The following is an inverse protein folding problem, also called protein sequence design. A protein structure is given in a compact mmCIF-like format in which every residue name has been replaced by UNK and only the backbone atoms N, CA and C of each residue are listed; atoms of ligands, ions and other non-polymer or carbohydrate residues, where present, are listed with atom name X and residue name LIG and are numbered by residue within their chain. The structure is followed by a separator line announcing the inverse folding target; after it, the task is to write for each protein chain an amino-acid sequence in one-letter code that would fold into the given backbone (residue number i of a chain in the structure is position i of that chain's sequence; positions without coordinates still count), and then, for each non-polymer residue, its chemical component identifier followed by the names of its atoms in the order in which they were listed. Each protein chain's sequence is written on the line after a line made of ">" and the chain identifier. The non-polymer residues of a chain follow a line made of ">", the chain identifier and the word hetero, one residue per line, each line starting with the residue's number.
data_IF_919504799969
#
_entry.id   IF_919504799969
#
_cell.length_a   1.000
_cell.length_b   1.000
_cell.length_c   1.000
_cell.angle_alpha   90.00
_cell.angle_beta   90.00
_cell.angle_gamma   90.00
#
_symmetry.space_group_name_H-M   'P 1'
#
loop_
_entity.id
_entity.type
_entity.pdbx_description
1 polymer ?
#
# COMPACT_ATOMS: atom_id res chain seq x y z
N UNK A 1 11.29 4.30 -13.08
CA UNK A 1 9.36 3.53 -12.69
C UNK A 1 9.75 4.29 -11.19
N UNK A 2 8.49 5.14 -10.79
CA UNK A 2 8.00 5.68 -9.72
C UNK A 2 7.22 4.71 -8.61
N UNK A 3 8.08 3.65 -8.19
CA UNK A 3 7.65 2.84 -7.15
C UNK A 3 6.91 3.87 -6.17
N UNK A 4 5.26 3.77 -6.09
CA UNK A 4 5.03 4.17 -4.94
C UNK A 4 5.30 3.99 -3.43
N UNK A 5 5.09 4.46 -2.27
CA UNK A 5 4.88 4.11 -1.23
C UNK A 5 4.56 2.40 -1.08
N UNK A 6 5.33 2.16 -0.77
CA UNK A 6 5.04 0.35 -0.80
C UNK A 6 4.10 0.02 0.67
N UNK A 7 4.38 0.73 1.69
CA UNK A 7 3.68 0.40 3.12
C UNK A 7 2.29 1.42 3.04
N UNK A 8 2.51 2.18 2.28
CA UNK A 8 0.91 3.35 1.91
C UNK A 8 0.01 2.47 1.26
N UNK A 9 0.34 1.66 0.52
CA UNK A 9 -0.61 0.56 -0.62
C UNK A 9 -0.68 -0.73 0.17
N UNK A 10 0.54 -0.70 1.06
CA UNK A 10 -0.36 -1.71 2.11
C UNK A 10 -1.45 -1.97 3.02
N UNK A 11 -1.31 -0.64 3.52
CA UNK A 11 -2.61 0.34 4.44
C UNK A 11 -3.91 0.23 3.36
N UNK A 12 -3.79 0.81 2.45
CA UNK A 12 -4.86 0.74 1.64
C UNK A 12 -5.73 -0.57 1.16
N UNK A 13 -4.76 -1.99 1.17
CA UNK A 13 -5.01 -3.36 0.52
C UNK A 13 -5.84 -3.86 2.16
N UNK A 14 -5.13 -3.29 3.29
CA UNK A 14 -5.44 -3.75 4.62
C UNK A 14 -6.92 -3.43 4.53
N UNK A 15 -6.96 -1.90 4.45
CA UNK A 15 -8.28 -1.03 4.56
C UNK A 15 -9.90 -2.09 3.86
N UNK A 16 -8.87 -2.30 2.19
CA UNK A 16 -10.22 -3.37 1.49
C UNK A 16 -10.58 -4.21 2.21
N UNK A 17 -9.26 -5.36 2.63
CA UNK A 17 -9.75 -6.29 2.83
C UNK A 17 -10.53 -6.44 4.16
N UNK A 18 -10.36 -5.73 5.38
CA UNK A 18 -11.14 -5.40 6.28
C UNK A 18 -12.38 -4.80 6.43
N UNK A 19 -12.52 -4.26 5.25
CA UNK A 19 -14.13 -3.85 4.34
C UNK A 19 -14.18 -2.32 5.81
N UNK A 20 -13.29 -1.80 5.44
CA UNK A 20 -13.56 -0.72 6.37
C UNK A 20 -14.90 0.22 6.06
N UNK A 21 -15.22 0.77 7.06
CA UNK A 21 -16.50 1.45 6.59
C UNK A 21 -16.13 3.01 6.19
N UNK A 22 -15.00 2.99 4.57
CA UNK A 22 -15.50 4.87 4.06
C UNK A 22 -15.67 4.46 2.71
N UNK A 23 -15.96 5.92 2.42
CA UNK A 23 -16.37 5.68 1.05
C UNK A 23 -15.45 5.51 -0.61
N UNK A 24 -14.33 5.60 -0.02
CA UNK A 24 -12.94 5.02 -0.55
C UNK A 24 -13.02 3.37 -0.65
N UNK A 25 -13.32 2.71 0.27
CA UNK A 25 -13.32 1.50 0.69
C UNK A 25 -14.40 1.24 -0.34
N UNK A 26 -15.97 1.72 -0.27
CA UNK A 26 -16.88 1.55 -0.75
C UNK A 26 -16.68 1.63 -2.85
N UNK A 27 -16.28 2.54 -2.98
CA UNK A 27 -15.87 2.91 -4.18
C UNK A 27 -14.86 1.94 -4.89
N UNK A 28 -13.84 1.06 -4.26
CA UNK A 28 -12.75 0.27 -4.62
C UNK A 28 -13.71 -1.09 -4.92
N UNK A 29 -14.60 -1.08 -3.55
CA UNK A 29 -15.53 -2.44 -4.35
C UNK A 29 -16.43 -2.67 -5.34
N UNK A 30 -16.84 -1.32 -5.63
CA UNK A 30 -17.65 -1.32 -6.96
C UNK A 30 -16.79 -1.04 -7.81
N UNK A 31 -16.12 -0.70 -8.30
CA UNK A 31 -15.23 0.26 -9.51
C UNK A 31 -14.13 -0.69 -9.68
N UNK A 32 -13.15 -0.93 -8.70
CA UNK A 32 -12.03 -2.06 -8.51
C UNK A 32 -12.45 -3.28 -8.80
N UNK A 33 -12.92 -3.85 -7.98
CA UNK A 33 -13.27 -5.05 -7.28
C UNK A 33 -14.68 -5.87 -8.58
N UNK A 34 -15.19 -5.05 -8.53
CA UNK A 34 -16.98 -5.51 -9.03
C UNK A 34 -17.66 -6.40 -8.10
N UNK A 35 -17.64 -5.92 -6.85
CA UNK A 35 -18.24 -6.79 -5.95
C UNK A 35 -17.78 -8.30 -5.94
N UNK A 36 -16.51 -8.45 -6.23
CA UNK A 36 -16.17 -9.99 -6.35
C UNK A 36 -14.87 -9.88 -5.25
N UNK A 37 -14.46 -10.76 -4.75
CA UNK A 37 -13.41 -10.71 -3.67
C UNK A 37 -11.90 -10.62 -4.38
N UNK A 38 -11.51 -9.44 -3.32
CA UNK A 38 -10.20 -8.88 -3.56
C UNK A 38 -9.53 -10.07 -3.93
N UNK A 39 -9.20 -11.24 -3.50
CA UNK A 39 -8.14 -12.21 -3.34
C UNK A 39 -8.41 -12.97 -5.20
N UNK A 40 -9.82 -13.20 -5.27
CA UNK A 40 -9.70 -13.69 -6.67
C UNK A 40 -9.86 -12.96 -8.08
N UNK A 41 -9.37 -11.81 -7.64
CA UNK A 41 -9.77 -10.63 -8.83
C UNK A 41 -8.61 -10.87 -9.47
N UNK A 42 -7.88 -11.09 -10.67
CA UNK A 42 -7.46 -11.40 -11.85
C UNK A 42 -6.73 -10.10 -12.06
N UNK A 43 -5.57 -9.85 -12.32
CA UNK A 43 -4.94 -9.00 -12.97
C UNK A 43 -4.97 -9.47 -14.60
N UNK A 44 -5.37 -8.45 -15.21
CA UNK A 44 -5.71 -8.66 -17.07
C UNK A 44 -4.82 -7.31 -17.44
N UNK A 45 -4.74 -7.84 -18.50
CA UNK A 45 -3.68 -6.99 -20.22
C UNK A 45 -5.08 -5.37 -19.76
N UNK A 46 -6.16 -5.58 -19.20
CA UNK A 46 -7.01 -4.21 -19.74
C UNK A 46 -6.95 -3.98 -18.42
N UNK A 47 -6.44 -3.98 -17.16
CA UNK A 47 -6.73 -3.46 -15.61
C UNK A 47 -5.98 -2.44 -15.98
N UNK A 48 -6.48 -1.20 -15.02
CA UNK A 48 -6.02 -0.02 -15.22
C UNK A 48 -4.79 -0.16 -14.60
N UNK A 49 -3.83 0.87 -14.57
CA UNK A 49 -2.49 0.77 -13.87
C UNK A 49 -2.75 1.13 -12.32
N UNK A 50 -3.96 1.75 -11.87
CA UNK A 50 -4.32 1.83 -10.28
C UNK A 50 -4.58 0.26 -9.51
N UNK A 51 -5.39 -0.19 -10.51
CA UNK A 51 -5.84 -1.74 -10.29
C UNK A 51 -4.82 -2.57 -10.16
N UNK A 52 -3.86 -2.46 -11.06
CA UNK A 52 -2.66 -3.33 -10.97
C UNK A 52 -2.13 -3.05 -9.78
N UNK A 53 -1.66 -1.56 -9.52
CA UNK A 53 -0.84 -1.67 -8.11
C UNK A 53 -1.57 -2.20 -7.25
N UNK A 54 -2.52 -1.71 -6.90
CA UNK A 54 -3.62 -2.26 -5.39
C UNK A 54 -3.56 -4.03 -5.72
N UNK A 55 -3.80 -4.30 -6.72
CA UNK A 55 -3.95 -6.00 -6.49
C UNK A 55 -2.50 -6.79 -6.98
N UNK A 56 -1.49 -5.89 -6.82
CA UNK A 56 0.28 -6.71 -6.44
C UNK A 56 0.23 -6.97 -5.38
N UNK A 57 1.15 -7.33 -4.96
CA UNK A 57 1.89 -7.95 -3.69
C UNK A 57 0.24 -8.75 -2.74
N UNK A 58 -0.56 -9.07 -3.51
CA UNK A 58 -2.24 -9.76 -2.42
C UNK A 58 -1.17 -11.13 -1.72
N UNK A 59 -0.30 -11.73 -2.30
CA UNK A 59 0.31 -12.95 -1.78
C UNK A 59 1.32 -12.20 -0.76
N UNK A 60 1.52 -11.71 -0.86
CA UNK A 60 2.40 -10.60 0.59
C UNK A 60 1.97 -10.28 1.44
N UNK A 61 0.22 -9.40 0.97
CA UNK A 61 -0.27 -9.47 2.40
C UNK A 61 -1.17 -10.59 2.86
N UNK A 62 -1.52 -11.81 1.80
CA UNK A 62 -2.28 -13.04 2.83
C UNK A 62 -1.47 -13.42 3.54
N UNK A 63 -0.32 -14.00 3.16
CA UNK A 63 0.79 -14.19 4.22
C UNK A 63 0.90 -13.66 5.45
N UNK A 64 0.71 -12.42 5.51
CA UNK A 64 0.77 -11.54 7.06
C UNK A 64 -0.78 -11.39 8.02
N UNK A 65 -1.73 -11.65 7.29
CA UNK A 65 -2.59 -11.98 7.53
C UNK A 65 -2.70 -12.89 8.20
N UNK A 66 -3.82 -12.81 9.41
CA UNK A 66 -4.47 -13.83 10.69
C UNK A 66 -6.14 -13.86 10.79
N UNK A 67 -6.36 -14.78 10.24
CA UNK A 67 -7.83 -14.65 10.43
C UNK A 67 -8.18 -16.00 11.67
N UNK A 68 -8.82 -14.89 12.59
CA UNK A 68 -9.91 -16.00 13.57
C UNK A 68 -11.35 -15.93 13.16
N UNK A 69 -11.78 -16.92 13.02
CA UNK A 69 -13.04 -17.06 12.87
C UNK A 69 -13.87 -17.40 14.10
N UNK A 70 -15.07 -17.11 14.00
CA UNK A 70 -15.37 -16.25 14.77
C UNK A 70 -16.75 -17.20 14.44
N UNK A 71 -17.91 -16.57 14.27
CA UNK A 71 -19.16 -17.11 13.36
C UNK A 71 -19.33 -17.10 12.08
N UNK A 72 -17.73 -17.25 11.49
CA UNK A 72 -17.89 -17.36 9.67
C UNK A 72 -18.60 -16.87 9.12
N UNK A 73 -19.68 -15.58 8.88
CA UNK A 73 -20.21 -14.55 8.43
C UNK A 73 -19.91 -13.61 7.51
N UNK A 74 -18.26 -13.26 8.14
CA UNK A 74 -18.12 -12.13 7.31
C UNK A 74 -16.91 -12.58 6.36
N UNK A 75 -15.98 -14.06 6.55
CA UNK A 75 -15.11 -14.51 6.13
C UNK A 75 -16.55 -15.33 4.72
N UNK A 76 -15.33 -15.43 3.47
CA UNK A 76 -15.78 -16.33 2.39
C UNK A 76 -14.95 -17.40 2.80
N UNK A 77 -15.81 -18.73 2.22
CA UNK A 77 -15.37 -19.91 2.55
C UNK A 77 -13.95 -20.32 1.38
N UNK A 78 -14.58 -20.01 0.16
CA UNK A 78 -13.28 -20.46 -1.18
C UNK A 78 -12.80 -19.02 -1.33
N UNK A 79 -12.94 -18.02 -0.96
CA UNK A 79 -12.06 -16.67 -1.47
C UNK A 79 -11.46 -16.32 -0.86
N UNK A 80 -11.51 -16.28 0.46
CA UNK A 80 -10.62 -15.81 1.44
C UNK A 80 -9.50 -16.52 2.23
N UNK A 81 -8.48 -16.07 2.40
CA UNK A 81 -7.24 -16.78 2.53
C UNK A 81 -6.93 -17.04 3.84
N UNK A 82 -8.32 -17.71 4.64
CA UNK A 82 -8.20 -17.97 5.82
C UNK A 82 -7.72 -19.23 6.61
N UNK A 83 -7.52 -19.84 5.68
CA UNK A 83 -6.36 -21.42 5.89
C UNK A 83 -5.22 -21.06 5.00
N UNK A 84 -3.96 -20.46 6.00
CA UNK A 84 -2.23 -20.42 5.76
C UNK A 84 -2.28 -19.61 4.63
N UNK A 85 -3.38 -18.52 4.84
CA UNK A 85 -3.02 -17.56 3.57
C UNK A 85 -2.99 -17.92 2.59
N UNK A 86 -3.92 -18.60 2.05
CA UNK A 86 -4.18 -19.11 0.48
C UNK A 86 -5.60 -19.80 0.30
N UNK A 87 -6.43 -19.03 -0.62
CA UNK A 87 -8.06 -19.45 -1.03
C UNK A 87 -8.05 -20.24 -1.10
N UNK A 88 -9.11 -21.23 -1.08
CA UNK A 88 -8.78 -22.56 -1.30
C UNK A 88 -9.44 -21.85 -3.00
N UNK A 89 -10.04 -21.91 -3.62
CA UNK A 89 -9.72 -21.42 -5.28
C UNK A 89 -8.91 -21.22 -5.56
N UNK A 90 -7.57 -20.54 -4.92
CA UNK A 90 -6.31 -20.33 -6.07
C UNK A 90 -5.48 -21.61 -5.75
N UNK A 91 -6.08 -22.92 -4.54
CA UNK A 91 -4.74 -23.86 -4.09
C UNK A 91 -5.25 -24.87 -4.93
N UNK A 92 -6.68 -25.22 -4.86
CA UNK A 92 -7.36 -26.54 -5.73
C UNK A 92 -8.16 -25.95 -6.78
N UNK A 93 -8.51 -24.81 -7.61
CA UNK A 93 -9.06 -24.29 -8.34
C UNK A 93 -10.82 -24.10 -8.12
N UNK A 94 -11.02 -23.67 -9.22
CA UNK A 94 -12.56 -22.96 -8.90
C UNK A 94 -13.14 -23.77 -8.93
N UNK A 95 -13.07 -24.97 -9.67
CA UNK A 95 -14.28 -25.92 -9.60
C UNK A 95 -13.96 -27.17 -8.11
N UNK A 96 -13.58 -26.65 -7.14
CA UNK A 96 -13.42 -27.39 -5.97
C UNK A 96 -14.78 -27.51 -5.67
N UNK A 97 -15.57 -26.32 -5.12
CA UNK A 97 -16.83 -25.91 -5.15
C UNK A 97 -18.22 -26.72 -5.65
N UNK A 98 -17.47 -27.24 -7.13
CA UNK A 98 -18.31 -28.22 -7.32
C UNK A 98 -18.57 -29.68 -6.58
N UNK A 99 -17.11 -30.23 -6.47
CA UNK A 99 -16.80 -31.26 -6.17
C UNK A 99 -17.54 -31.50 -4.80
N UNK A 100 -17.69 -30.32 -3.97
CA UNK A 100 -17.89 -30.31 -2.79
C UNK A 100 -19.93 -30.07 -2.55
N UNK A 101 -20.14 -29.80 -3.92
CA UNK A 101 -22.06 -29.61 -4.09
C UNK A 101 -22.21 -28.63 -2.88
N UNK A 102 -21.12 -27.65 -2.84
CA UNK A 102 -21.34 -26.00 -2.16
C UNK A 102 -20.91 -24.60 -3.11
N UNK A 103 -21.79 -23.97 -2.83
CA UNK A 103 -21.72 -22.34 -3.54
C UNK A 103 -20.63 -21.85 -3.68
N UNK A 104 -19.85 -21.12 -4.67
CA UNK A 104 -18.48 -20.49 -4.80
C UNK A 104 -18.49 -18.85 -3.62
N UNK A 105 -19.92 -18.70 -3.69
CA UNK A 105 -20.45 -17.61 -2.90
C UNK A 105 -20.46 -17.64 -1.22
N UNK A 106 -20.45 -19.09 -0.48
CA UNK A 106 -20.84 -19.56 0.59
C UNK A 106 -19.59 -19.02 1.68
N UNK A 107 -20.10 -18.92 2.74
CA UNK A 107 -19.46 -18.20 3.74
C UNK A 107 -19.09 -19.09 4.64
N UNK A 108 -18.26 -19.10 5.89
CA UNK A 108 -17.19 -20.13 6.53
C UNK A 108 -18.87 -20.64 7.15
N UNK A 109 -19.66 -19.86 7.71
CA UNK A 109 -20.29 -19.86 8.71
C UNK A 109 -21.80 -21.31 8.47
N UNK A 110 -21.50 -21.65 6.54
CA UNK A 110 -22.33 -22.28 6.57
C UNK A 110 -21.69 -23.91 6.15
N UNK A 111 -20.47 -23.81 6.61
CA UNK A 111 -19.57 -25.44 7.10
C UNK A 111 -19.55 -25.83 8.41
N UNK A 112 -20.06 -24.36 9.29
CA UNK A 112 -19.74 -24.05 10.70
C UNK A 112 -20.82 -24.77 11.51
N UNK A 113 -21.16 -25.73 12.35
CA UNK A 113 -22.34 -25.13 13.29
C UNK A 113 -22.04 -25.61 14.37
N UNK A 114 -22.86 -25.16 15.75
CA UNK A 114 -22.29 -26.06 16.94
C UNK A 114 -20.91 -25.51 17.56
N UNK A 115 -20.02 -24.49 17.24
CA UNK A 115 -19.05 -24.81 17.27
C UNK A 115 -17.93 -26.02 16.60
N UNK A 116 -18.23 -26.47 15.97
CA UNK A 116 -17.42 -27.75 15.52
C UNK A 116 -17.73 -27.35 14.14
N UNK A 117 -17.21 -28.34 13.00
CA UNK A 117 -16.27 -28.29 11.66
C UNK A 117 -17.23 -29.05 10.83
N UNK A 118 -18.74 -28.75 10.56
CA UNK A 118 -19.74 -29.79 9.93
C UNK A 118 -19.19 -29.85 8.21
N UNK A 119 -17.87 -30.25 8.05
CA UNK A 119 -17.64 -30.41 6.82
C UNK A 119 -18.22 -31.73 6.59
N UNK A 120 -18.68 -31.56 5.22
CA UNK A 120 -19.74 -32.92 4.42
C UNK A 120 -18.36 -33.79 3.83
N UNK A 121 -18.65 -35.01 4.95
CA UNK A 121 -17.93 -36.39 4.68
C UNK A 121 -18.30 -37.01 3.35
N UNK A 122 -18.46 -36.23 2.53
CA UNK A 122 -19.45 -37.15 0.92
C UNK A 122 -18.34 -37.25 0.20
N UNK A 123 -17.87 -35.98 -0.01
CA UNK A 123 -16.87 -36.09 -1.44
C UNK A 123 -15.87 -36.63 -1.50
N UNK A 124 -16.02 -37.41 -3.12
CA UNK A 124 -14.19 -37.92 -3.19
C UNK A 124 -12.98 -36.94 -3.00
N UNK A 125 -12.66 -36.80 -2.17
CA UNK A 125 -11.70 -36.30 -1.81
C UNK A 125 -11.45 -34.46 -2.15
N UNK A 126 -12.14 -34.11 -0.68
CA UNK A 126 -10.33 -33.19 -0.13
C UNK A 126 -9.89 -33.84 1.24
N UNK A 127 -9.83 -34.61 2.19
CA UNK A 127 -8.77 -35.17 3.13
C UNK A 127 -8.64 -34.51 3.80
N UNK A 128 -7.43 -33.49 3.18
CA UNK A 128 -6.43 -32.88 3.33
C UNK A 128 -7.04 -31.08 3.34
N UNK A 129 -7.95 -30.52 2.76
CA UNK A 129 -8.92 -29.34 3.34
C UNK A 129 -9.96 -29.83 4.77
N UNK A 130 -10.23 -31.21 4.99
CA UNK A 130 -10.83 -31.41 6.21
C UNK A 130 -9.83 -31.58 7.57
N UNK A 131 -8.49 -32.22 7.36
CA UNK A 131 -7.63 -31.83 8.30
C UNK A 131 -7.12 -30.41 8.41
N UNK A 132 -6.55 -29.32 7.16
CA UNK A 132 -6.52 -28.07 7.39
C UNK A 132 -7.80 -27.37 7.93
N UNK A 133 -9.00 -27.52 8.08
CA UNK A 133 -9.87 -26.87 8.25
C UNK A 133 -9.90 -27.20 10.12
N UNK A 134 -9.63 -28.61 10.45
CA UNK A 134 -9.82 -29.03 11.92
C UNK A 134 -8.51 -28.29 12.64
N UNK A 135 -7.48 -28.02 12.05
CA UNK A 135 -6.12 -27.46 12.88
C UNK A 135 -6.75 -26.17 13.45
N UNK A 136 -8.00 -25.19 12.79
CA UNK A 136 -7.98 -24.02 12.82
C UNK A 136 -9.04 -23.76 14.49
N UNK A 137 -8.25 -22.86 15.31
CA UNK A 137 -8.89 -22.80 16.29
C UNK A 137 -10.02 -21.69 15.66
N UNK A 138 -11.12 -22.54 16.68
CA UNK A 138 -12.41 -20.97 16.33
C UNK A 138 -12.79 -20.32 18.06
N UNK A 139 -12.99 -19.50 17.82
CA UNK A 139 -12.90 -18.30 19.01
C UNK A 139 -14.43 -18.28 19.14
N UNK A 140 -14.46 -16.75 20.31
CA UNK A 140 -15.92 -16.92 20.72
C UNK A 140 -15.95 -15.41 19.95
N UNK A 141 -16.92 -15.14 18.69
CA UNK A 141 -17.68 -13.70 18.90
C UNK A 141 -17.83 -13.33 17.26
N UNK A 142 -17.65 -12.00 16.89
CA UNK A 142 -17.78 -12.51 15.14
C UNK A 142 -15.98 -12.65 14.39
N UNK A 143 -16.64 -12.84 13.34
CA UNK A 143 -14.35 -12.72 12.74
C UNK A 143 -13.96 -11.95 12.51
N UNK A 144 -12.75 -11.84 12.67
CA UNK A 144 -11.14 -10.72 13.22
C UNK A 144 -10.44 -11.08 11.93
N UNK A 145 -10.08 -9.96 11.84
CA UNK A 145 -8.71 -10.45 10.54
C UNK A 145 -8.02 -9.00 11.17
N UNK A 146 -6.53 -10.18 11.44
CA UNK A 146 -5.59 -9.34 12.67
C UNK A 146 -4.07 -9.74 11.91
N UNK A 147 -3.54 -8.83 11.71
CA UNK A 147 -1.76 -8.42 11.37
C UNK A 147 -0.65 -9.27 12.19
N UNK A 148 0.09 -9.78 11.31
CA UNK A 148 0.78 -10.82 11.65
C UNK A 148 0.71 -11.78 12.71
N UNK A 149 0.14 -11.36 13.84
CA UNK A 149 -0.42 -11.88 15.20
C UNK A 149 -1.32 -11.88 15.89
N UNK A 150 -2.50 -12.98 16.92
CA UNK A 150 -3.39 -12.66 17.48
C UNK A 150 -3.38 -11.27 18.65
N UNK A 151 -4.57 -10.49 17.96
CA UNK A 151 -4.77 -9.53 18.99
C UNK A 151 -3.98 -8.06 17.81
N UNK A 152 -3.11 -7.73 17.24
CA UNK A 152 -2.48 -6.95 16.74
C UNK A 152 -3.16 -6.39 15.54
N UNK A 153 -3.56 -4.93 15.74
CA UNK A 153 -4.16 -4.19 14.60
C UNK A 153 -2.92 -3.74 13.23
N UNK A 154 -3.37 -3.48 12.43
CA UNK A 154 -2.57 -3.21 11.23
C UNK A 154 -1.41 -1.70 12.04
N UNK A 155 -0.03 -1.81 11.40
CA UNK A 155 0.78 -0.29 11.75
C UNK A 155 1.90 -0.31 10.66
N UNK A 156 2.25 1.08 10.33
CA UNK A 156 2.94 1.24 9.51
C UNK A 156 4.34 1.04 9.63
N UNK A 157 4.53 1.11 10.73
CA UNK A 157 6.58 0.92 11.25
C UNK A 157 6.59 -0.69 11.30
N UNK A 158 5.57 -1.54 11.53
CA UNK A 158 5.58 -2.80 11.92
C UNK A 158 5.63 -3.36 10.09
N UNK A 159 4.55 -2.62 9.00
CA UNK A 159 4.23 -3.53 7.49
C UNK A 159 5.50 -3.00 6.63
N UNK A 160 6.24 -1.63 7.12
CA UNK A 160 7.78 -1.25 6.40
C UNK A 160 8.84 -2.39 7.04
N UNK A 161 8.96 -3.11 8.29
CA UNK A 161 9.96 -3.45 8.79
C UNK A 161 9.22 -5.14 7.77
N UNK A 162 8.37 -5.41 7.85
CA UNK A 162 8.03 -6.25 6.84
C UNK A 162 8.62 -6.44 5.17
N UNK A 163 8.02 -5.50 4.96
CA UNK A 163 8.68 -4.69 3.29
C UNK A 163 9.93 -4.92 3.00
N UNK A 164 10.78 -4.87 4.13
CA UNK A 164 12.10 -4.67 4.09
C UNK A 164 12.84 -6.29 4.04
N UNK A 165 12.10 -6.66 4.84
CA UNK A 165 12.53 -8.25 4.61
C UNK A 165 12.50 -8.82 2.53
N UNK A 166 11.32 -8.10 2.05
CA UNK A 166 10.92 -9.13 1.14
C UNK A 166 11.72 -7.93 -0.23
N UNK A 167 12.06 -6.53 0.17
CA UNK A 167 12.05 -5.92 -1.24
C UNK A 167 14.01 -6.07 -1.01
N UNK A 168 14.48 -6.24 -2.19
CA UNK A 168 15.54 -6.81 -2.60
C UNK A 168 16.53 -4.92 -1.48
N UNK A 169 17.71 -5.53 -0.78
CA UNK A 169 18.47 -4.17 -0.59
C UNK A 169 18.87 -3.33 -1.68
N UNK A 170 19.14 -2.01 -1.71
CA UNK A 170 19.78 -1.49 -3.21
C UNK A 170 20.54 -1.43 -2.48
N UNK A 171 21.55 -1.48 -3.34
CA UNK A 171 22.82 -1.62 -3.74
C UNK A 171 23.28 -0.53 -3.21
N UNK A 172 23.35 0.75 -3.64
CA UNK A 172 23.52 1.96 -3.31
C UNK A 172 23.48 2.46 -1.66
N UNK A 173 22.51 1.77 -1.38
CA UNK A 173 22.40 2.60 0.11
C UNK A 173 22.84 2.38 1.06
N UNK A 174 23.69 1.66 0.79
CA UNK A 174 25.00 1.68 1.93
C UNK A 174 26.01 2.34 1.47
N UNK A 175 26.15 3.19 -0.05
CA UNK A 175 27.45 3.97 -0.55
C UNK A 175 26.90 5.58 -0.16
N UNK A 176 25.40 5.83 -0.76
CA UNK A 176 25.10 6.55 -0.45
C UNK A 176 24.41 7.13 1.48
N UNK A 177 24.61 6.30 2.27
CA UNK A 177 24.15 6.54 3.34
C UNK A 177 25.50 6.11 4.35
N UNK A 178 26.96 6.70 4.51
CA UNK A 178 27.62 6.48 5.07
C UNK A 178 28.18 7.64 6.20
N UNK A 179 28.64 7.06 7.18
CA UNK A 179 28.76 8.08 8.36
C UNK A 179 29.88 9.27 7.71
N UNK A 180 29.50 10.42 8.39
CA UNK A 180 30.05 11.73 8.18
C UNK A 180 29.19 12.33 6.28
N UNK A 181 28.14 11.96 5.93
CA UNK A 181 27.81 12.03 4.71
C UNK A 181 26.92 14.03 5.05
N UNK A 182 26.97 14.91 4.20
CA UNK A 182 26.43 16.05 3.97
C UNK A 182 24.95 15.72 3.29
N UNK A 183 24.15 16.31 3.70
CA UNK A 183 22.41 15.06 3.51
C UNK A 183 22.48 15.79 2.17
N UNK A 184 22.49 16.84 1.81
CA UNK A 184 22.15 17.59 0.53
C UNK A 184 22.64 17.07 -0.53
N UNK A 185 24.00 16.52 -0.19
CA UNK A 185 24.70 15.95 -1.80
C UNK A 185 24.39 14.20 -2.02
N UNK A 186 24.12 13.83 -0.59
CA UNK A 186 23.46 12.30 -0.96
C UNK A 186 22.35 12.53 -1.02
N UNK A 187 21.24 13.08 -0.57
CA UNK A 187 19.92 13.22 -1.22
C UNK A 187 20.05 13.45 -2.86
N UNK A 188 20.59 14.40 -3.26
CA UNK A 188 21.00 14.75 -4.75
C UNK A 188 21.85 13.48 -5.20
N UNK A 189 23.06 12.63 -4.60
CA UNK A 189 23.23 11.57 -5.68
C UNK A 189 22.12 10.84 -5.44
N UNK A 190 21.23 10.29 -4.55
CA UNK A 190 20.18 9.62 -4.50
C UNK A 190 19.15 9.19 -5.36
N UNK A 191 18.50 10.84 -5.94
CA UNK A 191 17.89 11.34 -6.71
C UNK A 191 18.42 10.77 -8.13
N UNK A 192 19.91 10.97 -8.58
CA UNK A 192 20.58 10.76 -9.65
C UNK A 192 20.71 9.77 -10.01
N UNK A 193 21.23 8.47 -9.00
CA UNK A 193 20.74 7.10 -9.06
C UNK A 193 19.18 6.44 -9.25
N UNK A 194 18.74 6.94 -8.74
CA UNK A 194 16.98 6.58 -8.90
C UNK A 194 16.73 6.38 -10.47
N UNK A 195 17.67 8.16 -10.97
CA UNK A 195 17.02 8.91 -11.85
C UNK A 195 15.54 9.35 -11.73
N UNK A 196 15.58 9.76 -10.25
CA UNK A 196 14.43 10.49 -10.09
C UNK A 196 14.59 12.13 -10.28
N UNK A 197 15.92 12.56 -10.90
CA UNK A 197 15.34 14.21 -10.78
C UNK A 197 14.99 14.40 -11.77
N UNK A 198 13.84 16.01 -11.36
CA UNK A 198 13.38 16.57 -12.60
C UNK A 198 14.34 17.42 -13.27
N UNK A 199 15.26 16.66 -14.21
CA UNK A 199 16.42 16.95 -14.91
C UNK A 199 15.05 17.98 -15.96
N UNK A 200 15.88 19.18 -16.95
CA UNK A 200 15.35 19.51 -17.70
C UNK A 200 14.89 19.24 -18.83
N UNK A 201 15.70 17.79 -19.32
CA UNK A 201 15.42 16.51 -20.37
C UNK A 201 14.03 16.02 -19.74
N UNK A 202 13.79 15.84 -18.48
CA UNK A 202 12.26 15.03 -18.58
C UNK A 202 11.11 16.15 -18.27
N UNK A 203 11.82 17.42 -18.16
CA UNK A 203 10.57 18.41 -18.08
C UNK A 203 10.14 18.84 -19.68
N UNK A 204 10.96 18.62 -20.13
CA UNK A 204 10.83 18.69 -22.14
C UNK A 204 10.32 17.22 -21.84
N UNK A 205 10.19 16.50 -21.93
CA UNK A 205 9.26 15.49 -22.22
C UNK A 205 8.10 15.24 -21.66
N UNK A 206 7.69 15.95 -20.49
CA UNK A 206 6.55 16.31 -19.94
C UNK A 206 6.13 17.32 -20.77
N UNK A 207 6.55 18.22 -21.11
CA UNK A 207 5.94 19.58 -21.98
C UNK A 207 5.84 20.57 -21.38
N UNK A 208 5.96 20.65 -19.89
CA UNK A 208 6.39 21.83 -18.96
C UNK A 208 7.69 22.96 -19.04
N UNK A 209 8.25 22.42 -20.46
CA UNK A 209 9.20 23.30 -20.33
C UNK A 209 9.29 23.33 -22.25
N UNK A 210 9.09 24.55 -22.94
CA UNK A 210 9.48 24.76 -24.31
C UNK A 210 10.89 24.92 -24.64
N UNK A 211 11.22 24.57 -25.58
CA UNK A 211 12.96 24.39 -26.22
C UNK A 211 13.22 25.73 -26.53
N UNK A 212 13.84 25.83 -24.95
CA UNK A 212 14.63 26.56 -25.75
C UNK A 212 15.61 26.50 -26.33
N UNK A 213 16.14 27.04 -27.91
CA UNK A 213 17.32 26.37 -28.82
C UNK A 213 18.89 26.48 -28.49
N UNK A 214 18.86 27.27 -26.80
CA UNK A 214 20.25 27.11 -26.86
C UNK A 214 20.92 25.76 -26.16
N UNK A 215 21.39 25.08 -27.14
CA UNK A 215 22.00 23.47 -26.84
C UNK A 215 23.66 24.23 -26.20
N UNK A 216 24.16 23.75 -25.33
CA UNK A 216 25.76 24.10 -25.11
C UNK A 216 26.58 23.81 -26.10
N UNK A 217 26.79 25.31 -26.71
CA UNK A 217 28.29 25.57 -27.42
C UNK A 217 29.67 25.08 -26.54
N UNK A 218 29.88 24.27 -26.60
CA UNK A 218 31.26 24.03 -26.34
C UNK A 218 32.17 25.34 -26.63
N UNK A 219 32.81 26.13 -26.26
CA UNK A 219 33.50 27.41 -27.30
C UNK A 219 33.48 28.58 -26.21
N UNK A 220 35.09 28.75 -24.90
CA UNK A 220 35.02 29.87 -24.29
C UNK A 220 34.53 30.92 -25.07
N UNK A 221 34.45 32.03 -24.30
CA UNK A 221 34.79 33.38 -23.78
C UNK A 221 34.33 33.78 -22.68
N UNK A 222 34.99 34.46 -21.47
CA UNK A 222 34.22 35.46 -20.68
C UNK A 222 34.38 36.67 -21.39
N UNK A 223 32.81 37.50 -21.03
CA UNK A 223 33.56 38.64 -20.44
C UNK A 223 31.72 39.51 -19.82
N UNK A 224 32.02 40.05 -18.84
CA UNK A 224 31.16 40.95 -18.43
C UNK A 224 29.70 41.06 -18.30
N UNK A 225 28.97 40.92 -17.00
CA UNK A 225 28.43 41.73 -16.30
C UNK A 225 28.02 43.03 -16.73
N UNK A 226 26.65 42.95 -17.26
CA UNK A 226 26.15 44.30 -17.12
C UNK A 226 24.42 44.30 -16.18
N UNK A 227 24.96 44.12 -15.13
CA UNK A 227 23.47 45.07 -14.28
C UNK A 227 23.06 46.19 -14.95
N UNK A 228 21.63 45.98 -15.46
CA UNK A 228 20.57 47.32 -16.18
C UNK A 228 19.54 47.22 -15.90
N UNK A 229 18.64 47.03 -14.85
CA UNK A 229 17.20 47.46 -14.22
C UNK A 229 16.85 48.28 -15.36
N UNK A 230 15.89 48.11 -16.13
CA UNK A 230 13.99 48.62 -15.98
C UNK A 230 13.11 48.15 -16.64
N UNK A 231 12.13 48.53 -15.84
CA UNK A 231 10.45 48.12 -16.16
C UNK A 231 9.75 47.37 -15.63
N UNK A 232 9.45 47.53 -14.43
CA UNK A 232 7.92 48.27 -14.08
C UNK A 232 6.92 47.79 -14.17
N UNK A 233 5.92 47.27 -13.29
CA UNK A 233 4.56 47.95 -13.05
C UNK A 233 4.22 46.96 -11.60
N UNK A 234 3.43 48.44 -10.87
CA UNK A 234 3.30 48.35 -9.29
C UNK A 234 1.81 47.53 -8.97
N UNK A 235 1.98 46.66 -8.02
CA UNK A 235 0.68 47.20 -7.71
C UNK A 235 1.01 47.18 -5.67
N UNK A 236 0.39 47.87 -5.33
CA UNK A 236 0.89 48.64 -3.95
C UNK A 236 0.38 47.23 -2.77
N UNK A 237 0.62 47.39 -1.42
CA UNK A 237 0.32 46.48 -0.21
C UNK A 237 0.08 48.07 1.07
N UNK A 238 -1.32 48.64 1.02
CA UNK A 238 -1.71 49.08 2.09
C UNK A 238 -1.03 48.40 3.33
N UNK A 239 -0.38 49.87 4.43
CA UNK A 239 -0.44 49.28 5.73
C UNK A 239 -1.72 49.34 6.37
N UNK A 240 -1.41 48.90 7.81
CA UNK A 240 -2.39 49.67 8.96
C UNK A 240 -1.67 48.68 10.21
N UNK A 241 -1.62 49.78 11.22
CA UNK A 241 -0.31 49.26 12.29
C UNK A 241 -1.08 48.16 13.85
N UNK A 242 -0.49 48.33 14.66
CA UNK A 242 -0.94 47.90 16.21
C UNK A 242 -1.45 46.54 16.92
N UNK A 243 -0.14 45.89 17.29
CA UNK A 243 -0.37 46.03 19.02
C UNK A 243 0.96 44.94 19.30
N UNK A 244 1.35 45.59 20.14
CA UNK A 244 2.71 45.02 21.61
C UNK A 244 2.01 44.25 22.47
N UNK A 245 2.11 42.99 23.01
CA UNK A 245 2.30 42.27 24.55
C UNK A 245 3.61 42.01 24.90
N UNK A 246 4.35 42.80 25.85
CA UNK A 246 5.03 42.24 26.49
C UNK A 246 5.32 40.85 27.11
N UNK A 247 6.65 40.44 27.21
CA UNK A 247 6.85 38.89 27.60
C UNK A 247 6.67 39.37 29.45
N UNK A 248 6.29 38.45 30.20
CA UNK A 248 6.56 38.30 31.39
C UNK A 248 7.65 37.16 32.12
N UNK A 249 9.17 37.35 32.78
CA UNK A 249 10.04 36.31 32.83
C UNK A 249 9.38 36.58 34.65
N UNK A 250 9.01 35.28 35.04
CA UNK A 250 9.27 35.14 36.98
C UNK A 250 10.50 35.48 37.04
N UNK A 251 10.21 36.12 38.54
CA UNK A 251 11.45 35.50 39.75
C UNK A 251 10.87 35.26 40.80
N UNK A 252 11.58 33.78 41.38
CA UNK A 252 10.81 33.11 42.21
C UNK A 252 12.05 33.19 43.42
N UNK A 253 11.90 33.59 44.59
CA UNK A 253 12.33 32.90 45.99
C UNK A 253 12.81 34.15 46.71
N UNK A 254 12.65 33.94 47.94
CA UNK A 254 13.48 34.70 49.12
C UNK A 254 12.06 35.58 50.05
#
# INVERSE_FOLDING_TARGET
>A
MHTWNPVAIMQLRWEIVTKRESMWVSWCNMVLLKDKSFWVVKITAASSWSRRNVLRLKECLARNLVYNIGNGRATSLWSDPWINGEALTIKYGARVANYVDILIHTKVSAVFANRQWAWLLNSLDPKEIDTLVRQKSIEKGPDVIQWLSKGKSFSCKVSWQVMLQILPKVALADIVWFLNYIFKHNFCFWLTSRNAHRSTDKLRTYGVVVANQYMFGYGGLELQLRYGTNVSTNVGFEGYADHGWRKQHGSRKG
#
